data_IF_454279568702
#
_entry.id   IF_454279568702
#
_cell.length_a   1.000
_cell.length_b   1.000
_cell.length_c   1.000
_cell.angle_alpha   90.00
_cell.angle_beta   90.00
_cell.angle_gamma   90.00
#
_symmetry.space_group_name_H-M   'P 1'
#
loop_
_entity.id
_entity.type
_entity.pdbx_description
1 polymer ?
#
# COMPACT_ATOMS: atom_id res chain seq x y z
N UNK A 1 -14.61 1.91 11.08
CA UNK A 1 -14.57 0.65 10.26
C UNK A 1 -12.86 0.76 9.59
N UNK A 2 -12.20 1.66 9.54
CA UNK A 2 -11.01 1.62 8.90
C UNK A 2 -10.10 1.52 10.33
N UNK A 3 -10.38 1.90 10.91
CA UNK A 3 -9.04 1.85 12.54
C UNK A 3 -9.40 0.13 12.79
N UNK A 4 -10.31 -0.87 12.95
CA UNK A 4 -10.30 -2.04 12.72
C UNK A 4 -9.64 -2.70 11.53
N UNK A 5 -9.68 -2.46 10.54
CA UNK A 5 -8.94 -2.78 9.34
C UNK A 5 -7.94 -2.85 9.22
N UNK A 6 -7.05 -1.60 10.01
CA UNK A 6 -5.90 -1.21 9.83
C UNK A 6 -5.23 -2.32 11.29
N UNK A 7 -6.04 -2.93 12.22
CA UNK A 7 -5.34 -3.64 13.24
C UNK A 7 -5.47 -5.08 12.61
N UNK A 8 -6.43 -5.36 11.65
CA UNK A 8 -6.30 -6.76 10.89
C UNK A 8 -5.37 -6.72 9.90
N UNK A 9 -5.21 -5.82 9.67
CA UNK A 9 -3.86 -6.04 8.42
C UNK A 9 -2.73 -5.96 8.55
N UNK A 10 -2.35 -4.82 9.73
CA UNK A 10 -1.25 -5.19 10.58
C UNK A 10 -1.39 -6.68 11.26
N UNK A 11 -1.90 -7.41 11.83
CA UNK A 11 -1.42 -8.25 12.04
C UNK A 11 -1.40 -9.70 10.83
N UNK A 12 -2.15 -9.32 9.86
CA UNK A 12 -1.61 -10.46 9.25
C UNK A 12 -0.20 -10.53 8.43
N UNK A 13 0.40 -9.00 8.35
CA UNK A 13 1.51 -8.49 7.68
C UNK A 13 2.58 -9.43 9.19
N UNK A 14 2.13 -9.53 10.26
CA UNK A 14 3.17 -10.47 11.23
C UNK A 14 3.77 -11.67 10.61
N UNK A 15 2.45 -12.49 10.14
CA UNK A 15 2.82 -13.97 9.54
C UNK A 15 2.86 -14.10 8.27
N UNK A 16 3.16 -13.15 7.94
CA UNK A 16 3.26 -13.45 6.14
C UNK A 16 4.31 -13.17 5.87
N UNK A 17 5.31 -13.28 4.88
CA UNK A 17 6.09 -13.11 3.50
C UNK A 17 5.91 -11.89 3.23
N UNK A 18 6.38 -10.54 3.23
CA UNK A 18 6.39 -8.94 2.44
C UNK A 18 5.37 -9.60 1.47
N UNK A 19 4.37 -9.11 1.25
CA UNK A 19 3.20 -9.40 0.05
C UNK A 19 2.99 -7.92 -0.32
N UNK A 20 2.75 -8.05 -2.24
CA UNK A 20 2.53 -6.69 -2.17
C UNK A 20 0.89 -6.24 -2.40
N UNK A 21 0.26 -7.18 -2.25
CA UNK A 21 -1.35 -6.85 -2.25
C UNK A 21 -2.15 -6.63 -0.80
N UNK A 22 -0.80 -7.55 -0.10
CA UNK A 22 -1.21 -6.94 1.59
C UNK A 22 -0.75 -5.22 1.59
N UNK A 23 0.91 -4.57 1.39
CA UNK A 23 1.26 -3.06 1.67
C UNK A 23 -0.11 -2.55 0.80
N UNK A 24 -0.67 -2.86 -0.82
CA UNK A 24 -1.92 -2.15 -1.45
C UNK A 24 -2.62 -1.98 -0.45
N UNK A 25 -3.62 -2.71 -0.15
CA UNK A 25 -4.53 -2.45 1.23
C UNK A 25 -4.07 -1.83 1.96
N UNK A 26 -2.96 -1.97 2.89
CA UNK A 26 -2.80 -1.28 3.67
C UNK A 26 -2.59 0.11 3.30
N UNK A 27 -2.08 0.38 2.28
CA UNK A 27 -1.73 2.17 1.81
C UNK A 27 -3.57 2.34 1.39
N UNK A 28 -4.54 1.70 1.34
CA UNK A 28 -5.93 2.34 1.17
C UNK A 28 -6.58 2.46 2.38
N UNK A 29 -6.22 1.50 3.54
CA UNK A 29 -6.69 1.61 4.70
C UNK A 29 -6.05 3.41 5.12
N UNK A 30 -4.90 3.29 5.07
CA UNK A 30 -3.89 4.57 5.72
C UNK A 30 -4.88 6.07 5.07
N UNK A 31 -4.90 5.92 3.77
CA UNK A 31 -5.53 6.89 2.64
C UNK A 31 -6.76 7.16 3.45
N UNK A 32 -7.50 6.02 3.60
CA UNK A 32 -8.90 6.92 3.85
C UNK A 32 -8.88 7.11 5.68
N UNK A 33 -7.81 7.11 5.96
CA UNK A 33 -7.46 7.79 7.69
C UNK A 33 -6.46 8.79 7.53
N UNK A 34 -6.85 9.03 6.24
CA UNK A 34 -6.12 10.87 6.12
C UNK A 34 -4.41 10.45 6.79
N UNK A 35 -4.19 9.44 6.93
CA UNK A 35 -2.53 9.33 7.12
C UNK A 35 -2.09 9.46 5.68
N UNK A 36 -1.51 10.46 5.15
CA UNK A 36 -1.28 10.45 3.50
C UNK A 36 0.11 10.12 3.28
N UNK A 37 0.83 9.98 4.39
CA UNK A 37 2.19 9.87 4.07
C UNK A 37 2.49 8.41 4.07
N UNK A 38 1.89 7.90 5.20
CA UNK A 38 2.29 6.87 5.32
C UNK A 38 1.48 5.55 4.81
N UNK A 39 0.24 6.05 3.80
CA UNK A 39 -0.47 5.29 2.37
C UNK A 39 0.62 5.54 1.19
N UNK A 40 1.13 6.78 1.03
CA UNK A 40 2.43 6.68 0.08
C UNK A 40 3.62 5.96 0.63
N UNK A 41 3.85 5.62 1.64
CA UNK A 41 5.52 4.55 1.86
C UNK A 41 4.58 2.98 1.93
N UNK A 42 3.40 3.35 2.38
CA UNK A 42 2.93 1.60 2.00
C UNK A 42 2.43 1.02 0.50
N UNK A 43 2.06 2.26 -0.41
CA UNK A 43 1.63 1.54 -1.74
C UNK A 43 3.28 1.67 -2.89
N UNK A 44 4.41 2.59 -2.09
CA UNK A 44 5.43 2.58 -2.55
C UNK A 44 6.42 1.23 -2.31
N UNK A 45 6.00 0.79 -1.11
CA UNK A 45 6.53 -1.15 -0.90
C UNK A 45 5.93 -1.75 -1.91
N UNK A 46 4.47 -1.94 -1.81
CA UNK A 46 3.97 -2.26 -2.87
C UNK A 46 3.86 -2.56 -4.22
N UNK A 47 4.79 -1.31 -4.87
CA UNK A 47 4.92 -1.34 -5.92
C UNK A 47 6.43 -2.08 -6.29
N UNK A 48 7.01 -1.45 -5.17
CA UNK A 48 8.56 -2.10 -5.06
C UNK A 48 8.16 -3.46 -5.52
N UNK A 49 8.01 -4.46 -4.45
CA UNK A 49 7.03 -5.75 -4.03
C UNK A 49 6.81 -6.42 -5.39
N UNK A 50 5.98 -5.87 -5.87
CA UNK A 50 5.49 -6.08 -7.37
C UNK A 50 6.38 -5.90 -8.77
N UNK A 51 7.28 -5.06 -8.79
CA UNK A 51 8.31 -4.87 -9.78
C UNK A 51 9.78 -5.61 -9.70
N UNK A 52 9.75 -6.64 -8.18
CA UNK A 52 10.92 -7.27 -8.12
C UNK A 52 10.16 -7.96 -7.01
N UNK A 53 9.93 -9.22 -7.66
CA UNK A 53 9.63 -10.55 -7.11
C UNK A 53 10.60 -11.28 -6.83
N UNK A 54 10.38 -12.03 -5.38
CA UNK A 54 11.93 -12.60 -4.96
C UNK A 54 11.66 -13.91 -5.42
N UNK A 55 10.89 -14.42 -6.84
CA UNK A 55 10.40 -15.68 -6.97
C UNK A 55 9.07 -15.63 -7.69
N UNK A 56 8.85 -16.74 -7.73
CA UNK A 56 7.16 -17.47 -8.13
C UNK A 56 7.09 -17.74 -6.68
N UNK A 57 6.08 -17.08 -6.30
CA UNK A 57 5.27 -16.80 -5.24
C UNK A 57 3.84 -17.12 -5.36
N UNK A 58 3.36 -17.47 -6.65
CA UNK A 58 1.83 -17.53 -6.91
C UNK A 58 1.17 -17.03 -6.68
N UNK A 59 1.49 -15.52 -5.89
CA UNK A 59 0.21 -14.98 -5.44
C UNK A 59 -0.08 -13.76 -6.47
N UNK A 60 -1.33 -13.45 -6.19
CA UNK A 60 -1.65 -12.07 -7.06
C UNK A 60 -0.72 -11.04 -6.79
N UNK A 61 -0.89 -10.04 -7.95
CA UNK A 61 0.27 -8.85 -7.88
C UNK A 61 -0.70 -7.42 -8.40
N UNK A 62 -0.65 -6.47 -7.34
CA UNK A 62 -1.21 -5.28 -7.89
C UNK A 62 -0.61 -4.38 -9.43
N UNK A 63 -1.70 -4.09 -9.82
CA UNK A 63 -1.13 -3.29 -11.10
C UNK A 63 -0.21 -2.42 -10.72
N UNK A 64 0.47 -2.34 -11.21
CA UNK A 64 2.07 -1.28 -10.94
C UNK A 64 1.89 0.07 -11.01
N UNK A 65 1.01 0.30 -11.72
CA UNK A 65 0.14 1.31 -13.20
C UNK A 65 -0.72 2.21 -11.95
N UNK A 66 -1.40 1.26 -11.57
CA UNK A 66 -2.49 1.97 -10.35
C UNK A 66 -1.81 1.94 -8.82
N UNK A 67 -0.93 1.63 -8.07
CA UNK A 67 0.20 1.78 -7.32
C UNK A 67 0.57 3.34 -7.70
N UNK A 68 1.48 3.52 -8.88
CA UNK A 68 2.21 5.09 -9.19
C UNK A 68 0.93 6.05 -9.16
N UNK A 69 -0.55 5.56 -9.60
CA UNK A 69 -1.71 6.41 -9.79
C UNK A 69 -2.05 6.62 -8.41
N UNK A 70 -1.76 6.14 -7.28
CA UNK A 70 -2.05 6.54 -6.27
C UNK A 70 -1.00 7.11 -5.50
N UNK A 71 0.20 7.07 -5.63
CA UNK A 71 1.27 7.63 -4.51
C UNK A 71 1.28 9.41 -5.39
N UNK A 72 0.81 9.59 -7.14
CA UNK A 72 0.87 10.41 -7.25
C UNK A 72 -0.34 11.62 -6.98
N UNK A 73 -0.98 10.88 -6.75
CA UNK A 73 -2.85 11.33 -5.96
C UNK A 73 -2.09 12.00 -4.72
N UNK A 74 -1.77 11.14 -4.04
CA UNK A 74 -1.22 11.52 -2.57
C UNK A 74 0.11 13.11 -2.95
N UNK A 75 0.65 12.55 -3.68
CA UNK A 75 1.89 13.80 -3.93
C UNK A 75 1.17 15.34 -4.37
N UNK A 76 0.25 14.90 -5.29
CA UNK A 76 -0.08 16.14 -5.79
C UNK A 76 -1.74 16.94 -4.56
N UNK A 77 -2.05 16.01 -3.83
CA UNK A 77 -2.37 16.04 -2.64
C UNK A 77 -1.99 16.70 -1.72
N UNK A 78 -1.04 16.58 -1.37
CA UNK A 78 -0.46 17.06 -0.66
C UNK A 78 0.42 18.56 -0.53
N UNK A 79 0.42 18.62 -2.30
CA UNK A 79 1.30 19.73 -2.41
C UNK A 79 0.29 21.14 -3.01
N UNK A 80 -1.24 20.89 -2.82
CA UNK A 80 -2.18 21.57 -3.53
C UNK A 80 -2.58 21.96 -2.06
N UNK A 81 -2.48 21.68 -0.21
CA UNK A 81 -2.83 21.89 0.42
C UNK A 81 -1.16 22.57 1.36
N UNK A 82 -0.21 23.35 0.80
CA UNK A 82 0.51 23.92 1.09
C UNK A 82 0.55 25.22 0.81
#
# INVERSE_FOLDING_TARGET
ESEKALTQIQKAMIYTDPDPVLYDHLGDILFSLKNYDEASGAWKNSLFLTVNPKGDLGGEYPDPQTLKNKIEKVRNFLQQNY
#
